data_IF_908096788950
#
_entry.id   IF_908096788950
#
_cell.length_a   1.000
_cell.length_b   1.000
_cell.length_c   1.000
_cell.angle_alpha   90.00
_cell.angle_beta   90.00
_cell.angle_gamma   90.00
#
_symmetry.space_group_name_H-M   'P 1'
#
loop_
_entity.id
_entity.type
_entity.pdbx_description
1 polymer ?
#
# COMPACT_ATOMS: atom_id res chain seq x y z
N UNK A 1 3.16 9.51 -2.87
CA UNK A 1 1.44 9.38 -2.96
C UNK A 1 1.43 8.08 -2.08
N UNK A 2 0.93 7.19 -2.76
CA UNK A 2 1.08 5.54 -2.65
C UNK A 2 1.78 5.54 -1.45
N UNK A 3 2.96 5.55 -1.39
CA UNK A 3 4.09 4.69 -0.42
C UNK A 3 4.25 5.74 0.84
N UNK A 4 3.78 6.88 0.51
CA UNK A 4 3.46 7.71 1.99
C UNK A 4 2.43 7.86 2.67
N UNK A 5 1.37 7.03 1.77
CA UNK A 5 0.45 6.85 2.58
C UNK A 5 0.22 5.73 3.23
N UNK A 6 1.28 4.42 2.98
CA UNK A 6 1.41 3.15 3.35
C UNK A 6 2.16 3.41 4.80
N UNK A 7 3.43 4.60 4.55
CA UNK A 7 4.10 5.54 5.36
C UNK A 7 3.51 6.29 6.58
N UNK A 8 1.70 6.50 6.64
CA UNK A 8 1.04 7.31 7.77
C UNK A 8 1.50 6.12 9.04
N UNK A 9 1.14 6.90 10.32
CA UNK A 9 0.99 6.25 11.87
C UNK A 9 0.20 5.23 11.61
N UNK A 10 -1.30 5.48 10.86
CA UNK A 10 -2.66 4.94 11.29
C UNK A 10 -2.26 3.57 10.27
N UNK A 11 -1.51 3.36 9.04
CA UNK A 11 -1.08 2.48 8.34
C UNK A 11 -0.19 1.49 8.86
N UNK A 12 1.13 2.25 9.27
CA UNK A 12 1.71 1.00 10.52
C UNK A 12 1.09 0.91 11.43
N UNK A 13 0.48 1.11 12.08
CA UNK A 13 -0.39 0.66 13.00
C UNK A 13 -1.59 -0.44 12.50
N UNK A 14 -1.55 -0.58 11.40
CA UNK A 14 -1.96 -1.73 11.26
C UNK A 14 -1.31 -3.05 10.67
N UNK A 15 -1.50 -3.96 11.58
CA UNK A 15 -0.94 -5.24 11.53
C UNK A 15 -0.79 -5.76 10.11
N UNK A 16 -2.10 -6.08 10.00
CA UNK A 16 -1.95 -6.59 8.72
C UNK A 16 -1.97 -5.54 7.54
N UNK A 17 -1.30 -5.06 7.68
CA UNK A 17 -1.55 -3.59 6.07
C UNK A 17 -2.59 -3.31 5.88
N UNK A 18 -2.74 -2.23 4.65
CA UNK A 18 -4.17 -1.84 4.03
C UNK A 18 -4.40 -2.17 2.76
N UNK A 19 -5.64 -2.32 2.93
CA UNK A 19 -6.44 -2.78 1.65
C UNK A 19 -5.91 -2.00 0.52
N UNK A 20 -5.73 -2.91 -0.45
CA UNK A 20 -5.52 -1.73 -1.97
C UNK A 20 -6.66 -0.84 -2.17
N UNK A 21 -7.70 -1.24 -1.64
CA UNK A 21 -9.27 -0.79 -2.65
C UNK A 21 -9.14 0.53 -1.14
N UNK A 22 -8.54 0.44 0.20
CA UNK A 22 -8.81 1.46 0.76
C UNK A 22 -7.97 2.44 0.76
N UNK A 23 -7.20 2.29 -0.20
CA UNK A 23 -6.00 3.18 -0.23
C UNK A 23 -6.65 4.05 -1.56
N UNK A 24 -6.86 2.90 -2.41
CA UNK A 24 -7.28 3.95 -3.55
C UNK A 24 -8.81 4.48 -3.44
N UNK A 25 -9.23 4.52 -2.57
CA UNK A 25 -10.89 5.55 -1.92
C UNK A 25 -10.13 6.67 -1.34
N UNK A 26 -9.10 6.80 0.07
CA UNK A 26 -8.52 7.75 0.52
C UNK A 26 -7.58 8.51 -0.15
N UNK A 27 -6.74 8.09 -1.02
CA UNK A 27 -6.26 9.14 -2.17
C UNK A 27 -7.30 9.27 -3.31
N UNK A 28 -8.49 8.59 -3.37
CA UNK A 28 -9.04 9.37 -4.65
C UNK A 28 -8.45 8.80 -6.42
N UNK A 29 -7.62 7.70 -6.26
CA UNK A 29 -6.82 7.16 -7.22
C UNK A 29 -7.61 6.21 -8.11
N UNK A 30 -8.10 6.01 -9.19
CA UNK A 30 -8.56 4.62 -9.49
C UNK A 30 -7.57 3.34 -9.57
N UNK A 31 -8.29 2.25 -8.99
CA UNK A 31 -7.90 1.10 -8.71
C UNK A 31 -7.04 0.67 -9.91
N UNK A 32 -6.78 0.95 -10.96
CA UNK A 32 -5.99 0.16 -12.41
C UNK A 32 -4.63 0.71 -11.66
N UNK A 33 -4.24 2.26 -11.40
CA UNK A 33 -3.19 3.22 -11.18
C UNK A 33 -2.80 2.58 -9.90
N UNK A 34 -3.58 2.13 -8.40
CA UNK A 34 -2.90 1.54 -7.45
C UNK A 34 -2.48 0.59 -7.66
N UNK A 35 -2.80 -0.56 -8.92
CA UNK A 35 -2.40 -1.50 -9.02
C UNK A 35 -1.13 -1.44 -9.61
N UNK A 36 -0.97 -1.19 -10.60
CA UNK A 36 0.24 -0.10 -11.28
C UNK A 36 1.60 0.14 -10.56
N UNK A 37 0.99 0.97 -9.13
CA UNK A 37 1.70 1.54 -8.43
C UNK A 37 2.77 0.70 -7.48
N UNK A 38 1.38 -0.35 -6.99
CA UNK A 38 1.89 -1.39 -6.11
C UNK A 38 3.21 -2.45 -6.58
N UNK A 39 2.44 -2.74 -7.78
CA UNK A 39 3.86 -3.78 -8.36
C UNK A 39 5.04 -3.00 -8.70
N UNK A 40 5.13 -1.52 -9.06
CA UNK A 40 6.02 -0.77 -9.04
C UNK A 40 6.91 -0.79 -7.62
N UNK A 41 6.26 -0.40 -6.73
CA UNK A 41 6.86 -0.06 -5.47
C UNK A 41 7.29 -1.81 -4.83
N UNK A 42 6.63 -2.91 -5.19
CA UNK A 42 7.22 -4.29 -4.77
C UNK A 42 8.07 -4.78 -5.78
N UNK A 43 8.53 -5.02 -6.41
CA UNK A 43 9.71 -4.74 -7.69
C UNK A 43 10.58 -4.12 -7.16
N UNK A 44 10.76 -2.67 -6.63
CA UNK A 44 11.75 -1.35 -5.85
C UNK A 44 12.09 -2.29 -4.44
N UNK A 45 11.34 -3.07 -3.99
CA UNK A 45 11.70 -3.47 -2.32
C UNK A 45 10.69 -2.61 -1.51
N UNK A 46 9.95 -1.51 -1.76
CA UNK A 46 9.36 -0.08 -0.90
C UNK A 46 8.43 -0.66 -0.41
N UNK A 47 7.66 -1.90 -0.95
CA UNK A 47 6.28 -1.99 0.00
C UNK A 47 6.38 -3.68 -0.22
N UNK A 48 5.42 -4.30 0.73
CA UNK A 48 5.13 -5.74 0.47
C UNK A 48 3.90 -6.78 0.73
N UNK A 49 2.91 -7.29 0.20
CA UNK A 49 2.12 -8.13 0.67
C UNK A 49 2.06 -8.84 1.68
N UNK A 50 1.21 -8.70 2.64
CA UNK A 50 1.68 -9.20 4.05
C UNK A 50 0.33 -10.77 4.38
N UNK A 51 -1.20 -10.35 4.60
CA UNK A 51 -1.78 -11.57 5.12
C UNK A 51 -2.15 -11.99 3.57
N UNK A 52 -1.97 -11.29 2.51
CA UNK A 52 -2.46 -11.68 1.19
C UNK A 52 -2.48 -10.82 0.11
N UNK A 53 -2.62 -11.18 -1.06
CA UNK A 53 -1.91 -10.13 -2.01
C UNK A 53 -2.96 -8.87 -2.24
N UNK A 54 -3.74 -8.49 -1.46
CA UNK A 54 -4.13 -7.55 -1.53
C UNK A 54 -4.41 -6.25 -0.24
N UNK A 55 -3.56 -6.70 0.24
CA UNK A 55 -3.17 -5.94 1.80
C UNK A 55 -1.69 -5.52 2.49
N UNK A 56 -1.41 -4.53 1.70
CA UNK A 56 0.29 -3.98 1.45
C UNK A 56 0.83 -3.39 2.93
N UNK A 57 2.42 -3.04 3.31
CA UNK A 57 2.67 -2.36 3.89
C UNK A 57 3.94 -2.16 3.66
N UNK A 58 4.47 -0.90 4.30
CA UNK A 58 5.80 -0.34 3.43
C UNK A 58 7.00 -0.80 4.44
N UNK A 59 8.15 -1.22 3.38
CA UNK A 59 9.19 -2.14 4.36
C UNK A 59 9.88 -0.87 5.18
N UNK A 60 9.82 0.97 4.73
CA UNK A 60 10.10 1.36 5.49
C UNK A 60 9.69 1.32 7.47
N UNK A 61 10.48 1.28 8.07
CA UNK A 61 10.64 1.33 9.57
C UNK A 61 10.19 2.59 10.68
#
# INVERSE_FOLDING_TARGET
MVLDYLQLPSSLAQEKGVHRNEIAQKLKIPQEKILEAMEALESEGLVYSTIDEFHYKSTAS
#
